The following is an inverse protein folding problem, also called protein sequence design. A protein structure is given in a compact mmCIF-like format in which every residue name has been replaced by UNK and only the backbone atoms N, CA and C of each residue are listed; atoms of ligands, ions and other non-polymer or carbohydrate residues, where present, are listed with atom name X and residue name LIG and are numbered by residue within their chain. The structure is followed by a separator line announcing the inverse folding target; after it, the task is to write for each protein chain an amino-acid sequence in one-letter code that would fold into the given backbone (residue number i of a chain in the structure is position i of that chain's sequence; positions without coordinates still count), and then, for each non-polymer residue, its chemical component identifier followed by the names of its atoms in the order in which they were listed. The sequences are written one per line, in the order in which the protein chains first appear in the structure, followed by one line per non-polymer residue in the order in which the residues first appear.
data_IF_698302909662
#
_entry.id   IF_698302909662
#
_cell.length_a   1.000
_cell.length_b   1.000
_cell.length_c   1.000
_cell.angle_alpha   90.00
_cell.angle_beta   90.00
_cell.angle_gamma   90.00
#
_symmetry.space_group_name_H-M   'P 1'
#
loop_
_entity.id
_entity.type
_entity.pdbx_description
1 polymer ?
#
# COMPACT_ATOMS: atom_id res chain seq x y z
N UNK A 1 25.30 34.64 26.16
CA UNK A 1 23.97 34.05 26.92
C UNK A 1 23.42 33.10 26.20
N UNK A 2 24.28 31.78 26.31
CA UNK A 2 23.99 30.72 25.15
C UNK A 2 22.34 29.83 26.13
N UNK A 3 21.48 29.85 25.07
CA UNK A 3 20.29 29.25 25.52
C UNK A 3 20.73 27.41 25.16
N UNK A 4 21.05 26.15 25.97
CA UNK A 4 20.80 25.23 25.69
C UNK A 4 19.46 24.83 25.23
N UNK A 5 19.19 24.46 24.12
CA UNK A 5 18.20 23.37 23.33
C UNK A 5 18.80 22.01 23.24
N UNK A 6 18.21 21.10 24.23
CA UNK A 6 18.54 19.78 24.06
C UNK A 6 17.37 19.30 22.73
N UNK A 7 18.45 18.21 22.22
CA UNK A 7 17.21 17.71 21.14
C UNK A 7 16.90 16.57 21.29
N UNK A 8 15.79 16.79 21.74
CA UNK A 8 14.26 15.38 22.07
C UNK A 8 14.36 15.32 21.43
N UNK A 9 15.09 13.87 20.74
CA UNK A 9 15.04 12.59 19.82
C UNK A 9 13.67 11.85 20.49
N UNK A 10 12.48 12.04 19.56
CA UNK A 10 11.39 11.62 19.41
C UNK A 10 11.93 10.31 18.23
N UNK A 11 12.40 9.30 19.62
CA UNK A 11 12.23 7.70 18.10
C UNK A 11 10.93 7.13 18.54
N UNK A 12 9.95 7.88 17.61
CA UNK A 12 9.07 7.09 17.11
C UNK A 12 9.25 6.16 15.73
N UNK A 13 9.54 4.87 16.29
CA UNK A 13 10.02 3.46 16.06
C UNK A 13 8.60 3.52 15.93
N UNK A 14 8.72 2.98 14.36
CA UNK A 14 7.29 1.84 13.59
C UNK A 14 6.66 1.05 14.61
N UNK A 15 7.55 0.65 15.64
CA UNK A 15 6.60 0.14 17.14
C UNK A 15 5.28 0.43 17.52
N UNK A 16 5.09 1.96 17.58
CA UNK A 16 4.04 2.72 17.85
C UNK A 16 2.38 2.36 16.98
N UNK A 17 2.88 2.23 16.09
CA UNK A 17 1.74 1.91 14.77
C UNK A 17 1.34 0.29 14.96
N UNK A 18 2.50 -0.48 14.95
CA UNK A 18 2.29 -1.72 15.06
C UNK A 18 1.54 -2.72 16.34
N UNK A 19 1.57 -1.86 17.70
CA UNK A 19 0.61 -1.73 19.29
C UNK A 19 -0.31 -1.23 18.86
N UNK A 20 -0.66 -0.37 17.70
CA UNK A 20 -2.41 0.12 17.86
C UNK A 20 -3.08 -0.89 17.02
N UNK A 21 -2.35 -1.76 15.47
CA UNK A 21 -3.00 -2.58 14.65
C UNK A 21 -3.62 -4.15 15.33
N UNK A 22 -2.34 -4.23 16.31
CA UNK A 22 -2.98 -5.57 17.16
C UNK A 22 -3.82 -5.52 17.81
N UNK A 23 -4.52 -4.23 18.18
CA UNK A 23 -5.50 -3.85 19.16
C UNK A 23 -6.90 -4.35 17.99
N UNK A 24 -6.81 -3.55 16.49
CA UNK A 24 -7.82 -3.55 15.56
C UNK A 24 -8.18 -5.16 15.16
N UNK A 25 -7.01 -5.99 15.01
CA UNK A 25 -7.32 -7.21 14.41
C UNK A 25 -7.95 -8.27 15.06
N UNK A 26 -7.79 -8.25 16.82
CA UNK A 26 -8.60 -8.93 17.79
C UNK A 26 -9.79 -8.42 18.00
N UNK A 27 -10.56 -7.52 17.66
CA UNK A 27 -11.86 -6.92 17.65
C UNK A 27 -12.95 -7.68 17.57
N UNK A 28 -13.74 -8.86 18.05
CA UNK A 28 -14.43 -9.45 17.05
C UNK A 28 -16.12 -8.97 16.72
N UNK A 29 -15.94 -8.56 15.37
CA UNK A 29 -17.27 -8.39 15.00
C UNK A 29 -18.59 -9.21 15.27
N UNK A 30 -18.69 -8.45 15.84
CA UNK A 30 -20.42 -8.88 17.16
C UNK A 30 -21.12 -9.47 15.61
N UNK A 31 -21.60 -10.67 15.01
CA UNK A 31 -22.39 -11.22 14.45
C UNK A 31 -22.54 -12.64 13.80
N UNK A 32 -23.61 -13.11 15.39
CA UNK A 32 -23.69 -14.31 15.45
C UNK A 32 -23.23 -15.55 14.31
N UNK A 33 -22.22 -16.25 15.59
CA UNK A 33 -22.21 -17.66 14.82
C UNK A 33 -20.42 -18.43 15.46
N UNK A 34 -21.29 -19.16 16.94
CA UNK A 34 -20.68 -20.07 17.83
C UNK A 34 -19.88 -21.28 17.32
N UNK A 35 -18.67 -20.96 16.90
CA UNK A 35 -17.26 -21.76 16.51
C UNK A 35 -16.48 -21.68 17.47
N UNK A 36 -15.96 -23.14 17.89
CA UNK A 36 -15.10 -23.46 19.12
C UNK A 36 -14.25 -23.11 18.99
N UNK A 37 -13.75 -22.94 20.42
CA UNK A 37 -12.55 -22.69 20.85
C UNK A 37 -11.84 -23.50 20.50
N UNK A 38 -10.63 -23.20 19.19
CA UNK A 38 -9.32 -23.86 19.38
C UNK A 38 -7.97 -22.69 19.16
N UNK A 39 -7.97 -21.49 19.89
CA UNK A 39 -6.58 -20.77 19.65
C UNK A 39 -5.98 -20.99 19.93
N UNK A 40 -4.56 -21.24 18.86
CA UNK A 40 -3.39 -21.55 19.19
C UNK A 40 -2.95 -20.47 20.10
N UNK A 41 -1.78 -20.86 21.37
CA UNK A 41 -1.11 -19.73 22.14
C UNK A 41 -0.72 -18.49 21.33
N UNK A 42 -0.74 -17.53 22.01
CA UNK A 42 -0.36 -16.51 21.78
C UNK A 42 1.66 -16.20 21.95
N UNK A 43 2.46 -16.94 20.74
CA UNK A 43 3.59 -16.81 20.07
C UNK A 43 4.16 -15.94 20.11
N UNK A 44 4.00 -14.34 20.89
CA UNK A 44 4.80 -13.08 20.96
C UNK A 44 6.16 -13.16 21.81
N UNK A 45 7.12 -13.66 21.19
CA UNK A 45 8.50 -13.43 21.74
C UNK A 45 8.85 -11.59 21.69
N UNK A 46 9.15 -11.39 23.02
CA UNK A 46 9.74 -10.46 23.41
C UNK A 46 10.64 -9.50 22.29
N UNK A 47 10.84 -8.44 22.12
CA UNK A 47 12.38 -7.22 21.30
C UNK A 47 12.86 -7.97 22.48
N UNK A 48 14.54 -8.35 21.86
CA UNK A 48 15.47 -8.02 22.03
C UNK A 48 16.02 -6.67 22.01
N UNK A 49 16.66 -6.20 23.10
CA UNK A 49 17.12 -4.60 22.81
C UNK A 49 18.55 -4.64 22.16
N UNK A 50 18.24 -3.70 21.06
CA UNK A 50 19.53 -3.73 19.85
C UNK A 50 20.62 -3.67 20.21
N UNK A 51 21.01 -3.15 21.52
CA UNK A 51 22.07 -2.13 21.93
C UNK A 51 22.55 -2.82 23.39
N UNK A 52 23.84 -3.09 23.57
CA UNK A 52 24.32 -2.90 24.91
C UNK A 52 24.21 -4.71 25.58
N UNK A 53 24.27 -5.13 26.59
CA UNK A 53 24.57 -6.28 27.44
C UNK A 53 23.47 -7.17 26.92
N UNK A 54 22.00 -6.76 27.00
CA UNK A 54 21.38 -7.65 26.23
C UNK A 54 21.33 -8.17 24.91
N UNK A 55 22.01 -7.27 23.94
CA UNK A 55 22.22 -8.16 22.79
C UNK A 55 23.60 -8.70 23.02
N UNK A 56 24.28 -8.44 23.74
CA UNK A 56 25.15 -9.40 23.52
C UNK A 56 25.17 -10.69 24.17
N UNK A 57 24.50 -10.73 25.55
CA UNK A 57 24.12 -12.18 25.89
C UNK A 57 22.81 -12.58 24.68
N UNK A 58 22.04 -11.98 24.28
CA UNK A 58 21.54 -12.87 23.40
C UNK A 58 22.37 -13.42 22.35
N UNK A 59 23.20 -13.13 21.42
CA UNK A 59 24.19 -13.18 20.59
C UNK A 59 25.33 -14.38 20.93
N UNK A 60 25.58 -14.49 21.96
CA UNK A 60 26.43 -15.34 22.95
C UNK A 60 25.75 -16.91 23.37
N UNK A 61 24.42 -16.60 23.56
CA UNK A 61 23.53 -17.84 23.98
C UNK A 61 22.56 -18.50 22.69
N UNK A 62 23.17 -19.73 22.08
CA UNK A 62 22.49 -20.42 21.08
C UNK A 62 20.98 -20.81 22.03
N UNK A 63 20.55 -20.86 23.31
CA UNK A 63 19.32 -21.28 23.74
C UNK A 63 18.50 -20.43 23.46
N UNK A 64 18.94 -19.11 24.01
CA UNK A 64 18.28 -17.77 23.55
C UNK A 64 18.16 -17.26 22.35
N UNK A 65 18.52 -18.03 21.23
CA UNK A 65 18.50 -17.62 19.98
C UNK A 65 17.61 -18.52 19.52
N UNK A 66 17.17 -19.80 19.61
CA UNK A 66 16.46 -21.29 19.48
C UNK A 66 15.04 -20.71 19.15
N UNK A 67 13.83 -19.82 19.85
CA UNK A 67 13.01 -19.68 19.84
C UNK A 67 12.57 -18.47 18.74
N UNK A 68 13.32 -17.61 18.61
CA UNK A 68 13.22 -16.73 17.21
C UNK A 68 13.69 -17.52 16.11
N UNK A 69 15.04 -18.18 15.85
CA UNK A 69 14.99 -18.56 14.75
C UNK A 69 14.19 -19.75 14.44
N UNK A 70 13.01 -20.69 15.59
CA UNK A 70 12.13 -21.16 15.44
C UNK A 70 11.03 -20.49 14.85
N UNK A 71 10.49 -19.57 15.23
CA UNK A 71 9.75 -18.77 14.46
C UNK A 71 9.94 -18.46 13.21
N UNK A 72 11.17 -17.73 12.98
CA UNK A 72 11.44 -17.24 11.28
C UNK A 72 11.09 -18.39 10.03
N UNK A 73 11.72 -19.68 10.89
CA UNK A 73 11.56 -21.05 9.96
C UNK A 73 10.31 -21.52 9.94
N UNK A 74 9.48 -21.36 11.29
CA UNK A 74 7.84 -21.44 10.67
C UNK A 74 7.48 -20.64 10.06
N UNK A 75 7.54 -19.46 9.56
CA UNK A 75 7.24 -18.45 9.20
C UNK A 75 7.71 -18.44 8.00
N UNK A 76 8.44 -18.44 7.39
CA UNK A 76 9.23 -19.14 5.99
C UNK A 76 8.76 -20.36 5.54
N UNK A 77 8.77 -21.54 6.14
CA UNK A 77 8.34 -22.77 5.75
C UNK A 77 6.74 -22.63 5.35
N UNK A 78 5.90 -21.88 6.33
CA UNK A 78 3.99 -21.35 6.33
C UNK A 78 4.08 -20.51 4.83
N UNK A 79 5.17 -19.67 4.16
CA UNK A 79 5.39 -18.94 2.92
C UNK A 79 5.34 -20.11 1.58
N UNK A 80 6.53 -20.71 2.23
CA UNK A 80 7.10 -21.91 0.76
C UNK A 80 5.63 -22.69 0.65
N UNK A 81 5.16 -23.11 1.83
CA UNK A 81 4.03 -23.65 1.36
C UNK A 81 3.24 -23.63 0.76
N UNK A 82 2.60 -22.62 1.23
CA UNK A 82 1.60 -21.49 0.44
C UNK A 82 1.60 -21.33 -1.21
N UNK A 83 2.95 -21.04 -1.65
CA UNK A 83 3.36 -20.97 -2.80
C UNK A 83 3.52 -22.19 -3.48
N UNK A 84 4.20 -23.63 -2.80
CA UNK A 84 3.65 -24.76 -3.30
C UNK A 84 2.30 -25.38 -3.88
N UNK A 85 1.55 -24.82 -3.14
CA UNK A 85 -0.22 -25.26 -2.64
C UNK A 85 -0.42 -24.37 -3.94
N UNK A 86 -0.79 -23.04 -4.31
CA UNK A 86 -1.88 -22.08 -5.07
C UNK A 86 -0.63 -21.57 -5.99
N UNK A 87 0.47 -21.41 -6.43
CA UNK A 87 0.92 -21.05 -7.46
C UNK A 87 1.09 -22.15 -8.28
N UNK A 88 1.09 -21.24 -9.50
CA UNK A 88 1.48 -22.69 -10.83
C UNK A 88 2.31 -22.64 -11.34
N UNK A 89 3.07 -23.91 -11.46
CA UNK A 89 3.75 -24.37 -11.50
C UNK A 89 4.58 -24.00 -12.51
N UNK A 90 6.09 -23.56 -12.40
CA UNK A 90 7.07 -22.69 -13.89
C UNK A 90 7.92 -22.28 -13.01
N UNK A 91 9.03 -21.28 -14.14
CA UNK A 91 10.41 -21.15 -13.72
C UNK A 91 10.29 -20.14 -12.80
N UNK A 92 9.04 -19.02 -12.66
CA UNK A 92 9.31 -18.08 -11.62
C UNK A 92 8.62 -18.72 -10.52
N UNK A 93 7.88 -19.02 -10.36
CA UNK A 93 7.61 -20.25 -8.47
C UNK A 93 9.08 -21.07 -8.23
N UNK A 94 9.45 -22.10 -8.92
CA UNK A 94 10.68 -22.62 -9.44
C UNK A 94 11.87 -21.48 -8.52
N UNK A 95 12.56 -20.21 -9.17
CA UNK A 95 13.46 -19.48 -8.47
C UNK A 95 12.84 -18.66 -7.14
N UNK A 96 11.68 -18.41 -7.20
CA UNK A 96 11.15 -17.80 -5.72
C UNK A 96 11.12 -18.88 -5.02
N UNK A 97 10.90 -20.18 -5.01
CA UNK A 97 11.02 -21.49 -3.81
C UNK A 97 12.75 -21.54 -3.43
N UNK A 98 13.52 -21.50 -4.69
CA UNK A 98 14.55 -21.62 -4.56
C UNK A 98 15.23 -20.60 -3.67
N UNK A 99 15.18 -19.04 -3.93
CA UNK A 99 15.72 -17.78 -3.06
C UNK A 99 14.96 -18.12 -1.72
N UNK A 100 13.48 -18.21 -1.17
CA UNK A 100 13.11 -18.96 0.39
C UNK A 100 14.29 -20.10 1.27
N UNK A 101 14.62 -20.76 0.02
CA UNK A 101 14.97 -21.62 0.86
C UNK A 101 16.75 -21.42 1.11
N UNK A 102 17.49 -20.49 0.01
CA UNK A 102 18.44 -19.62 0.54
C UNK A 102 18.40 -19.12 1.49
N UNK A 103 17.45 -18.19 1.76
CA UNK A 103 17.70 -17.08 2.46
C UNK A 103 17.22 -17.72 3.78
N UNK A 104 16.62 -19.09 4.06
CA UNK A 104 16.39 -20.03 5.69
C UNK A 104 18.05 -20.39 5.55
N UNK A 105 18.99 -20.73 4.72
CA UNK A 105 19.76 -21.38 4.59
C UNK A 105 21.17 -20.28 5.20
N UNK A 106 20.81 -18.94 4.91
CA UNK A 106 21.97 -18.27 4.92
C UNK A 106 21.92 -16.68 5.62
N UNK A 107 20.42 -16.89 6.13
CA UNK A 107 19.84 -15.71 6.69
C UNK A 107 19.85 -16.30 8.04
N UNK A 108 18.41 -16.78 8.10
CA UNK A 108 17.87 -17.45 9.35
C UNK A 108 18.90 -18.60 9.98
N UNK A 109 19.01 -19.79 9.46
CA UNK A 109 20.10 -20.55 9.71
C UNK A 109 21.84 -20.54 9.81
N UNK A 110 22.07 -18.98 10.44
CA UNK A 110 23.40 -18.85 10.40
C UNK A 110 23.92 -18.76 11.93
N UNK A 111 24.81 -18.42 11.64
CA UNK A 111 25.42 -18.32 13.26
C UNK A 111 24.77 -17.79 14.00
N UNK A 112 24.54 -17.68 15.66
CA UNK A 112 23.83 -16.24 16.14
C UNK A 112 24.23 -14.89 16.80
N UNK A 113 25.82 -15.38 16.02
CA UNK A 113 26.44 -13.88 16.18
C UNK A 113 26.01 -12.88 14.73
N UNK A 114 25.69 -13.57 13.64
CA UNK A 114 25.28 -12.83 12.27
C UNK A 114 24.32 -12.83 11.86
N UNK A 115 23.22 -12.91 13.27
CA UNK A 115 21.94 -12.51 12.92
C UNK A 115 21.63 -10.98 13.36
N UNK A 116 21.12 -10.29 12.61
CA UNK A 116 21.16 -9.47 13.36
C UNK A 116 19.72 -8.45 13.57
N UNK A 117 19.41 -7.56 14.33
CA UNK A 117 18.83 -7.01 15.48
C UNK A 117 17.36 -6.94 14.29
N UNK A 118 17.50 -6.61 13.27
CA UNK A 118 16.52 -5.98 12.35
C UNK A 118 15.99 -7.92 12.19
N UNK A 119 16.24 -8.61 11.83
CA UNK A 119 15.84 -9.84 11.71
C UNK A 119 14.76 -10.40 12.83
N UNK A 120 15.84 -10.31 13.93
CA UNK A 120 15.07 -10.74 14.88
C UNK A 120 13.74 -10.05 15.54
N UNK A 121 13.95 -8.54 15.52
CA UNK A 121 12.86 -7.90 16.12
C UNK A 121 11.57 -7.29 15.21
N UNK A 122 11.94 -7.04 13.88
CA UNK A 122 11.18 -6.46 12.92
C UNK A 122 10.61 -7.30 11.76
N UNK A 123 11.76 -8.20 11.58
CA UNK A 123 11.15 -8.82 9.91
C UNK A 123 10.74 -10.42 10.68
N UNK A 124 11.27 -11.01 12.29
CA UNK A 124 10.25 -11.95 12.55
C UNK A 124 8.58 -11.99 13.17
N UNK A 125 8.22 -10.89 12.93
CA UNK A 125 7.37 -10.14 13.35
C UNK A 125 6.27 -10.08 11.86
N UNK A 126 7.14 -9.21 11.32
CA UNK A 126 6.58 -9.13 9.88
C UNK A 126 6.43 -10.48 9.09
N UNK A 127 7.05 -11.07 8.87
CA UNK A 127 7.31 -12.86 8.32
C UNK A 127 6.36 -13.34 8.80
N UNK A 128 5.65 -13.31 10.39
CA UNK A 128 4.62 -14.17 11.04
C UNK A 128 3.79 -13.82 10.34
N UNK A 129 3.40 -12.33 10.63
CA UNK A 129 2.05 -11.36 10.14
C UNK A 129 1.65 -12.03 8.68
N UNK A 130 2.88 -11.78 7.64
CA UNK A 130 2.97 -12.06 6.49
C UNK A 130 2.38 -14.05 6.33
N UNK A 131 2.55 -15.03 6.88
CA UNK A 131 2.23 -16.12 7.31
C UNK A 131 1.00 -16.53 7.57
N UNK A 132 0.06 -15.77 8.62
CA UNK A 132 -1.18 -15.56 9.09
C UNK A 132 -2.01 -15.11 7.63
N UNK A 133 -1.46 -13.73 6.95
CA UNK A 133 -2.66 -13.84 6.13
C UNK A 133 -2.43 -13.88 4.94
N UNK A 134 -1.61 -14.57 4.80
CA UNK A 134 -1.48 -15.69 3.38
C UNK A 134 -2.75 -16.81 3.63
N UNK A 135 -3.11 -17.02 5.18
CA UNK A 135 -4.26 -18.16 4.70
C UNK A 135 -5.63 -17.44 5.43
N UNK A 136 -5.47 -16.18 5.19
CA UNK A 136 -6.61 -15.37 5.52
C UNK A 136 -7.52 -15.09 3.88
N UNK A 137 -8.99 -16.31 4.12
CA UNK A 137 -9.60 -16.36 3.03
C UNK A 137 -9.89 -14.82 2.33
N UNK A 138 -10.45 -14.19 3.35
CA UNK A 138 -10.84 -12.62 2.59
C UNK A 138 -10.06 -11.81 2.38
N UNK A 139 -8.83 -12.02 1.66
CA UNK A 139 -8.10 -11.84 0.61
C UNK A 139 -7.91 -12.66 -0.44
N UNK A 140 -8.13 -12.18 -1.69
CA UNK A 140 -8.26 -12.98 -3.11
C UNK A 140 -6.81 -13.09 -3.32
N UNK A 141 -7.13 -14.59 -3.51
CA UNK A 141 -6.06 -15.89 -3.60
C UNK A 141 -5.28 -15.35 -4.61
N UNK A 142 -5.33 -14.64 -5.12
CA UNK A 142 -4.47 -14.38 -6.58
C UNK A 142 -3.60 -13.08 -6.01
N UNK A 143 -4.37 -12.41 -5.15
CA UNK A 143 -3.52 -11.18 -4.38
C UNK A 143 -2.17 -11.60 -3.75
N UNK A 144 -2.79 -13.02 -2.43
CA UNK A 144 -1.82 -13.73 -1.74
C UNK A 144 -0.71 -14.72 -2.20
N UNK A 145 -1.40 -14.98 -3.63
CA UNK A 145 0.28 -15.55 -4.85
C UNK A 145 1.24 -14.87 -4.89
N UNK A 146 0.24 -13.57 -5.59
CA UNK A 146 1.46 -12.32 -5.87
C UNK A 146 2.40 -11.76 -4.90
N UNK A 147 1.91 -11.45 -3.83
CA UNK A 147 2.53 -11.26 -2.54
C UNK A 147 3.66 -12.59 -1.86
N UNK A 148 3.25 -13.41 -2.13
CA UNK A 148 4.24 -14.47 -1.47
C UNK A 148 5.11 -14.51 -2.52
N UNK A 149 5.05 -14.37 -3.89
CA UNK A 149 5.77 -14.54 -5.06
C UNK A 149 6.59 -12.91 -5.12
N UNK A 150 6.54 -11.94 -4.94
CA UNK A 150 6.91 -10.86 -4.82
C UNK A 150 7.96 -10.47 -3.14
N UNK A 151 7.71 -11.28 -2.51
CA UNK A 151 8.40 -11.37 -0.96
C UNK A 151 9.68 -11.85 -1.65
N UNK A 152 9.45 -13.76 -1.97
CA UNK A 152 10.31 -14.55 -2.59
C UNK A 152 11.55 -13.55 -3.09
N UNK A 153 11.08 -12.79 -4.11
CA UNK A 153 11.98 -11.99 -4.68
C UNK A 153 13.03 -10.98 -4.21
N UNK A 154 12.16 -10.65 -3.16
CA UNK A 154 13.35 -9.35 -2.29
C UNK A 154 14.07 -9.99 -1.15
N UNK A 155 13.76 -11.83 -1.16
CA UNK A 155 15.10 -12.42 0.09
C UNK A 155 16.24 -12.30 -0.14
N UNK A 156 16.63 -12.24 -1.58
CA UNK A 156 18.23 -12.94 -2.14
C UNK A 156 18.86 -11.08 -2.44
N UNK A 157 18.63 -10.09 -1.11
CA UNK A 157 19.22 -8.83 -1.28
C UNK A 157 20.16 -8.82 -0.16
N UNK A 158 20.79 -7.41 0.25
CA UNK A 158 20.90 -6.56 1.59
C UNK A 158 20.34 -6.93 2.23
N UNK A 159 20.89 -7.45 3.83
CA UNK A 159 19.97 -7.42 4.78
C UNK A 159 18.47 -6.17 5.19
N UNK A 160 18.80 -5.19 5.20
CA UNK A 160 18.20 -3.52 4.84
C UNK A 160 17.27 -3.67 3.86
N UNK A 161 17.59 -3.97 2.47
CA UNK A 161 16.47 -4.45 1.46
C UNK A 161 15.58 -5.44 1.39
N UNK A 162 16.20 -6.32 2.31
CA UNK A 162 14.81 -7.66 2.57
C UNK A 162 14.51 -7.38 3.86
N UNK A 163 14.41 -6.58 5.05
CA UNK A 163 14.22 -5.85 5.77
C UNK A 163 12.32 -4.92 5.16
N UNK A 164 12.84 -3.96 4.41
CA UNK A 164 12.21 -3.25 3.58
C UNK A 164 10.98 -3.81 2.71
N UNK A 165 11.42 -5.17 1.78
CA UNK A 165 10.78 -5.97 1.50
C UNK A 165 9.32 -6.54 1.66
N UNK A 166 10.15 -7.37 3.53
CA UNK A 166 9.34 -8.14 4.39
C UNK A 166 8.20 -7.18 4.82
N UNK A 167 8.52 -5.49 4.95
CA UNK A 167 7.37 -4.29 5.61
C UNK A 167 6.28 -3.98 4.70
N UNK A 168 7.16 -4.21 3.40
CA UNK A 168 6.68 -3.60 1.91
C UNK A 168 5.36 -4.81 1.87
N UNK A 169 5.18 -6.42 1.95
CA UNK A 169 4.46 -7.36 1.59
C UNK A 169 3.65 -7.51 3.22
N UNK A 170 4.15 -7.20 4.10
CA UNK A 170 3.11 -7.40 5.70
C UNK A 170 2.13 -6.15 5.39
N UNK A 171 2.66 -4.87 5.18
CA UNK A 171 1.92 -3.64 5.19
C UNK A 171 0.76 -3.79 3.77
N UNK A 172 1.25 -4.39 3.19
CA UNK A 172 -0.01 -4.74 1.32
C UNK A 172 -0.81 -5.61 2.47
N UNK A 173 -0.52 -6.81 3.00
CA UNK A 173 -1.28 -7.53 3.40
C UNK A 173 -2.18 -7.19 4.19
N UNK A 174 -1.77 -6.43 5.42
CA UNK A 174 -2.75 -6.08 6.17
C UNK A 174 -3.62 -4.94 6.12
N UNK A 175 -3.24 -3.64 5.10
CA UNK A 175 -4.06 -2.53 4.83
C UNK A 175 -4.85 -3.20 4.01
N UNK A 176 -4.87 -3.98 3.56
CA UNK A 176 -6.11 -4.19 2.78
C UNK A 176 -7.82 -3.32 3.24
N UNK A 177 -7.63 -2.47 2.85
CA UNK A 177 -9.29 -1.49 2.20
C UNK A 177 -10.10 -2.75 1.35
N UNK A 178 -10.90 -3.02 1.98
CA UNK A 178 -12.00 -3.81 0.70
C UNK A 178 -12.66 -2.23 -0.06
N UNK A 179 -13.22 -3.05 -0.98
CA UNK A 179 -14.13 -2.54 -1.91
C UNK A 179 -13.01 -0.99 -2.67
N UNK A 180 -14.09 -0.23 -3.33
CA UNK A 180 -13.17 0.50 -4.41
C UNK A 180 -12.22 1.57 -3.69
N UNK A 181 -12.09 2.07 -2.57
CA UNK A 181 -11.37 2.67 -1.87
C UNK A 181 -10.09 2.21 -1.68
N UNK A 182 -9.81 0.82 -1.56
CA UNK A 182 -8.53 0.21 -1.12
C UNK A 182 -8.54 -0.71 -2.34
N UNK A 183 -9.43 -0.28 -3.24
CA UNK A 183 -8.45 -0.81 -4.57
C UNK A 183 -7.72 0.48 -5.46
N UNK A 184 -8.46 1.17 -5.07
CA UNK A 184 -7.76 3.13 -5.40
C UNK A 184 -6.06 3.02 -4.75
N UNK A 185 -6.12 2.81 -3.69
CA UNK A 185 -4.56 2.91 -2.62
C UNK A 185 -3.78 2.27 -3.42
N UNK A 186 -4.26 0.49 -3.29
CA UNK A 186 -3.35 -0.36 -4.12
C UNK A 186 -3.00 -0.07 -5.41
N UNK A 187 -3.66 -0.10 -5.94
CA UNK A 187 -3.25 0.87 -7.55
C UNK A 187 -2.11 2.01 -7.48
N UNK A 188 -3.05 3.15 -6.64
CA UNK A 188 -1.89 4.33 -6.39
C UNK A 188 -0.15 3.77 -6.07
N UNK A 189 -0.30 2.84 -5.11
CA UNK A 189 0.93 2.37 -4.45
C UNK A 189 1.48 1.75 -5.15
N UNK A 190 1.40 1.29 -6.25
CA UNK A 190 1.91 0.06 -6.98
C UNK A 190 2.23 1.27 -8.16
N UNK A 191 1.50 2.09 -8.85
CA UNK A 191 2.20 3.19 -9.44
C UNK A 191 3.09 3.85 -9.61
N UNK A 192 3.32 4.02 -8.09
CA UNK A 192 4.55 4.40 -7.31
C UNK A 192 5.58 4.44 -7.57
N UNK A 193 5.69 3.28 -6.79
CA UNK A 193 6.66 1.73 -6.86
C UNK A 193 6.96 1.75 -8.09
N UNK A 194 6.29 1.53 -9.07
CA UNK A 194 6.73 1.46 -10.32
C UNK A 194 7.42 2.42 -11.25
N UNK A 195 6.60 3.57 -11.14
CA UNK A 195 7.32 5.59 -11.72
C UNK A 195 8.24 5.61 -10.87
N UNK A 196 8.70 5.20 -9.66
CA UNK A 196 9.48 5.97 -9.10
C UNK A 196 11.26 4.59 -9.55
N UNK A 197 10.65 3.39 -9.64
CA UNK A 197 11.98 2.27 -10.05
C UNK A 197 12.28 2.68 -11.59
N UNK A 198 11.02 3.01 -12.12
CA UNK A 198 11.90 3.70 -14.05
C UNK A 198 12.80 4.66 -13.53
N UNK A 199 12.23 5.59 -12.77
CA UNK A 199 13.22 6.70 -12.53
C UNK A 199 14.63 6.66 -11.97
N UNK A 200 14.66 5.34 -11.02
CA UNK A 200 15.78 5.11 -10.37
C UNK A 200 16.42 4.19 -10.90
N UNK A 201 16.06 3.95 -12.31
CA UNK A 201 16.81 2.64 -13.37
C UNK A 201 17.60 3.66 -14.01
N UNK A 202 16.66 4.79 -14.93
CA UNK A 202 16.84 5.75 -15.37
C UNK A 202 18.41 6.63 -14.98
N UNK A 203 18.37 7.05 -13.58
CA UNK A 203 19.64 7.66 -12.77
C UNK A 203 20.50 7.25 -12.75
N UNK A 204 20.51 5.81 -12.08
CA UNK A 204 21.54 4.72 -11.61
C UNK A 204 22.45 4.57 -12.88
N UNK A 205 21.48 3.87 -13.74
CA UNK A 205 22.42 3.20 -15.30
C UNK A 205 23.28 4.38 -15.30
N UNK A 206 23.02 5.54 -15.45
CA UNK A 206 24.13 6.77 -16.05
C UNK A 206 25.21 6.90 -14.65
N UNK A 207 24.75 6.79 -13.83
CA UNK A 207 25.83 7.40 -12.75
C UNK A 207 26.68 6.37 -11.58
N UNK A 208 26.12 5.20 -11.92
CA UNK A 208 26.20 3.70 -11.30
C UNK A 208 26.94 2.84 -11.97
N UNK A 209 27.85 1.84 -11.85
CA UNK A 209 28.25 0.96 -12.56
C UNK A 209 27.14 -0.42 -12.53
N UNK A 210 26.49 -1.20 -13.43
CA UNK A 210 25.41 -2.25 -13.10
C UNK A 210 25.43 -2.99 -11.97
N UNK A 211 26.39 -3.20 -11.29
CA UNK A 211 26.46 -4.24 -9.59
C UNK A 211 25.96 -3.18 -9.08
N UNK A 212 26.63 -1.66 -9.18
CA UNK A 212 26.07 -0.86 -7.60
C UNK A 212 24.88 -0.04 -8.06
N UNK A 213 24.05 -0.19 -9.33
CA UNK A 213 22.49 0.38 -9.31
C UNK A 213 21.92 -0.59 -8.77
N UNK A 214 22.21 -1.96 -9.22
CA UNK A 214 20.89 -3.15 -8.97
C UNK A 214 21.16 -3.28 -7.35
N UNK A 215 22.37 -3.27 -7.21
CA UNK A 215 22.59 -3.20 -5.06
C UNK A 215 21.54 -1.79 -4.68
N UNK A 216 21.67 -0.84 -5.03
CA UNK A 216 21.17 0.15 -4.15
C UNK A 216 19.51 0.79 -4.46
N UNK A 217 19.16 0.21 -6.08
CA UNK A 217 17.94 0.18 -6.25
C UNK A 217 16.77 0.92 -5.65
N UNK A 218 16.48 -0.54 -4.56
CA UNK A 218 15.74 -1.03 -3.67
C UNK A 218 15.83 0.25 -2.84
N UNK A 219 16.74 0.79 -2.13
CA UNK A 219 17.26 2.02 -1.07
C UNK A 219 16.74 3.57 -1.81
N UNK A 220 17.22 3.62 -2.98
CA UNK A 220 16.91 4.50 -3.61
C UNK A 220 15.54 4.64 -4.10
N UNK A 221 14.73 3.99 -4.32
CA UNK A 221 13.29 4.09 -4.88
C UNK A 221 12.78 4.19 -3.04
N UNK A 222 13.24 3.61 -1.88
CA UNK A 222 12.84 4.19 -0.73
C UNK A 222 13.06 5.94 -0.50
N UNK A 223 14.26 6.10 -0.68
CA UNK A 223 14.89 7.25 -0.71
C UNK A 223 13.53 8.32 -1.37
N UNK A 224 13.01 8.30 -2.42
CA UNK A 224 12.04 8.88 -3.01
C UNK A 224 10.73 9.09 -2.40
N UNK A 225 10.29 7.47 -2.30
CA UNK A 225 9.46 7.75 -1.33
C UNK A 225 8.85 7.97 -0.04
N UNK A 226 10.06 8.29 0.49
CA UNK A 226 10.09 8.90 1.71
C UNK A 226 10.07 10.37 1.25
N UNK A 227 10.71 11.13 0.03
CA UNK A 227 10.70 12.41 -0.28
C UNK A 227 9.31 13.19 -0.55
N UNK A 228 8.87 12.35 -1.27
CA UNK A 228 7.26 11.97 -1.60
C UNK A 228 5.78 11.59 -0.67
N UNK A 229 6.70 11.26 0.84
CA UNK A 229 5.82 10.90 1.19
C UNK A 229 3.97 11.81 1.63
N UNK A 230 4.98 12.58 2.46
CA UNK A 230 3.60 13.84 3.08
C UNK A 230 2.60 14.40 1.94
N UNK A 231 3.33 14.16 0.37
CA UNK A 231 2.43 14.76 -0.57
C UNK A 231 1.34 13.32 -1.15
N UNK A 232 1.62 11.99 -0.62
CA UNK A 232 0.90 11.20 -1.51
C UNK A 232 0.39 10.56 -0.57
N UNK A 233 0.53 10.45 1.08
CA UNK A 233 -0.01 9.68 1.95
C UNK A 233 0.51 8.48 2.11
N UNK A 234 2.04 8.70 2.02
CA UNK A 234 3.14 7.25 2.23
C UNK A 234 3.55 7.26 3.45
N UNK A 235 4.15 6.08 4.31
CA UNK A 235 4.53 5.97 5.82
C UNK A 235 5.98 6.65 5.32
N UNK A 236 6.53 6.95 5.92
CA UNK A 236 8.24 7.21 6.13
C UNK A 236 8.79 6.34 7.03
N UNK A 237 9.93 5.60 6.08
CA UNK A 237 10.52 4.24 6.02
C UNK A 237 12.13 4.90 6.56
N UNK A 238 11.94 4.31 7.80
CA UNK A 238 14.05 4.32 7.96
C UNK A 238 14.70 3.40 7.19
N UNK A 239 15.43 3.81 6.18
CA UNK A 239 16.69 3.02 5.59
C UNK A 239 18.04 4.12 5.79
N UNK A 240 19.34 3.13 6.30
CA UNK A 240 20.57 3.56 6.17
C UNK A 240 20.87 3.83 4.64
N UNK A 241 20.98 3.33 3.85
CA UNK A 241 20.90 4.28 2.68
C UNK A 241 20.07 4.44 2.11
N UNK A 242 19.05 4.85 2.16
CA UNK A 242 17.85 6.04 1.79
C UNK A 242 18.58 7.53 2.11
N UNK A 243 19.51 7.70 1.62
CA UNK A 243 20.34 8.78 1.84
C UNK A 243 19.60 10.39 2.05
N UNK A 244 20.04 11.26 2.69
CA UNK A 244 19.02 12.62 2.24
C UNK A 244 20.00 13.65 0.81
N UNK A 245 20.80 12.78 1.14
CA UNK A 245 21.42 13.57 -0.36
C UNK A 245 20.73 12.99 -1.11
N UNK A 246 20.59 11.63 -1.75
CA UNK A 246 19.94 11.36 -2.85
C UNK A 246 18.31 12.06 -3.08
N UNK A 247 17.86 12.24 -2.03
CA UNK A 247 16.54 12.40 -1.66
C UNK A 247 16.29 14.05 -2.55
N UNK A 248 17.55 15.26 -2.03
CA UNK A 248 17.47 16.32 -2.34
C UNK A 248 18.23 16.22 -3.70
N UNK A 249 18.67 15.11 -4.45
CA UNK A 249 19.29 15.65 -5.86
C UNK A 249 17.87 15.12 -7.00
N UNK A 250 17.63 13.93 -6.59
CA UNK A 250 16.26 13.74 -7.77
C UNK A 250 15.08 13.46 -7.00
N UNK A 251 14.68 13.64 -5.49
CA UNK A 251 13.11 14.02 -5.02
C UNK A 251 12.54 14.67 -5.73
N UNK A 252 13.00 16.16 -6.09
CA UNK A 252 12.19 17.50 -7.10
C UNK A 252 11.62 16.32 -8.95
N UNK A 253 13.02 15.66 -9.19
CA UNK A 253 12.13 14.51 -10.19
C UNK A 253 11.34 14.02 -9.70
N UNK A 254 11.14 13.20 -8.98
CA UNK A 254 9.82 12.16 -8.18
C UNK A 254 8.86 12.36 -8.51
N UNK A 255 8.82 13.93 -7.36
CA UNK A 255 7.49 14.70 -6.80
C UNK A 255 6.87 14.77 -8.49
N UNK A 256 7.77 15.22 -9.41
CA UNK A 256 6.64 16.09 -10.80
C UNK A 256 6.90 14.71 -11.49
N UNK A 257 7.53 13.62 -11.79
CA UNK A 257 7.19 12.22 -12.26
C UNK A 257 5.99 11.95 -11.63
N UNK A 258 6.00 11.85 -10.91
CA UNK A 258 4.47 11.19 -10.41
C UNK A 258 3.27 12.35 -10.24
N UNK A 259 3.18 13.62 -10.05
CA UNK A 259 1.99 14.51 -10.67
C UNK A 259 1.73 14.10 -11.84
N UNK A 260 2.83 13.90 -13.39
CA UNK A 260 2.43 13.85 -14.39
C UNK A 260 1.91 12.78 -15.21
N UNK A 261 1.89 11.33 -13.76
CA UNK A 261 2.00 10.20 -14.74
C UNK A 261 1.01 9.28 -13.16
N UNK A 262 0.61 10.04 -12.18
CA UNK A 262 -0.55 9.53 -11.75
C UNK A 262 -1.76 10.27 -11.81
N UNK A 263 -2.29 10.33 -12.64
CA UNK A 263 -3.58 11.33 -12.69
C UNK A 263 -5.06 10.40 -12.20
N UNK A 264 -6.04 11.20 -12.00
CA UNK A 264 -7.36 10.60 -11.76
C UNK A 264 -7.94 9.84 -13.27
N UNK A 265 -7.43 10.72 -14.18
CA UNK A 265 -8.10 9.21 -15.43
C UNK A 265 -7.17 8.26 -15.29
N UNK A 266 -5.51 7.88 -15.00
CA UNK A 266 -4.79 6.96 -15.39
C UNK A 266 -5.40 6.10 -14.12
N UNK A 267 -5.62 6.41 -12.53
CA UNK A 267 -6.46 5.78 -11.96
C UNK A 267 -7.64 4.93 -12.04
N UNK A 268 -8.60 5.90 -12.58
CA UNK A 268 -9.53 5.30 -13.12
C UNK A 268 -10.32 4.48 -14.67
N UNK A 269 -9.08 4.72 -15.46
CA UNK A 269 -9.10 3.73 -16.68
C UNK A 269 -8.21 2.14 -15.86
N UNK A 270 -7.48 2.40 -14.64
CA UNK A 270 -7.11 1.28 -13.98
C UNK A 270 -7.96 0.19 -13.52
N UNK A 271 -8.76 1.00 -12.80
CA UNK A 271 -9.91 0.71 -12.16
C UNK A 271 -11.28 -0.19 -13.22
N UNK A 272 -11.05 0.63 -14.57
CA UNK A 272 -12.21 0.32 -15.69
C UNK A 272 -11.54 -0.92 -16.20
N UNK A 273 -10.26 -1.37 -16.37
CA UNK A 273 -9.79 -2.68 -16.38
C UNK A 273 -9.52 -4.14 -15.34
N UNK A 274 -9.98 -3.12 -14.98
CA UNK A 274 -10.21 -4.72 -12.78
C UNK A 274 -11.59 -4.68 -13.44
N UNK A 275 -12.32 -3.34 -13.31
CA UNK A 275 -14.26 -3.85 -14.03
C UNK A 275 -14.01 -5.04 -15.31
N UNK A 276 -13.59 -4.33 -15.84
CA UNK A 276 -13.77 -5.27 -17.14
C UNK A 276 -13.23 -6.95 -16.87
N UNK A 277 -12.05 -6.73 -16.53
CA UNK A 277 -11.64 -8.34 -16.19
C UNK A 277 -12.69 -9.47 -15.27
N UNK A 278 -12.38 -8.17 -14.18
CA UNK A 278 -13.67 -9.44 -13.34
C UNK A 278 -14.64 -9.86 -14.11
N UNK A 279 -15.38 -9.09 -14.22
CA UNK A 279 -16.55 -9.04 -15.31
C UNK A 279 -16.80 -10.02 -16.75
N UNK A 280 -15.82 -10.39 -17.19
CA UNK A 280 -15.14 -11.11 -18.59
C UNK A 280 -15.00 -12.57 -17.41
N UNK A 281 -14.00 -12.52 -16.78
CA UNK A 281 -13.93 -13.89 -16.04
C UNK A 281 -14.73 -14.61 -15.72
N UNK A 282 -15.88 -14.31 -15.24
CA UNK A 282 -17.13 -14.79 -14.39
C UNK A 282 -18.16 -14.81 -15.87
N UNK A 283 -17.75 -14.84 -17.11
CA UNK A 283 -18.88 -14.45 -18.11
C UNK A 283 -18.16 -15.46 -19.41
N UNK A 284 -16.66 -16.23 -19.17
CA UNK A 284 -16.31 -16.66 -20.20
C UNK A 284 -16.38 -15.79 -21.45
N UNK A 285 -15.47 -14.25 -21.41
CA UNK A 285 -15.39 -13.60 -21.88
C UNK A 285 -16.05 -13.26 -22.85
N UNK A 286 -17.52 -14.17 -22.89
CA UNK A 286 -18.66 -13.82 -23.58
C UNK A 286 -19.46 -11.84 -23.33
N UNK A 287 -19.08 -11.60 -22.62
CA UNK A 287 -19.30 -10.25 -22.43
C UNK A 287 -18.46 -8.99 -22.98
N UNK A 288 -17.17 -9.23 -23.30
CA UNK A 288 -17.00 -8.63 -24.26
C UNK A 288 -17.12 -8.69 -26.27
N UNK A 289 -17.97 -9.61 -26.31
CA UNK A 289 -18.32 -9.83 -27.66
C UNK A 289 -19.50 -9.62 -27.85
N UNK A 290 -20.65 -10.18 -26.85
CA UNK A 290 -22.06 -10.06 -26.71
C UNK A 290 -22.57 -11.25 -26.49
N UNK A 291 -22.86 -11.33 -24.85
CA UNK A 291 -23.88 -12.61 -24.74
C UNK A 291 -24.84 -12.15 -24.84
N UNK A 292 -25.69 -13.54 -25.07
CA UNK A 292 -27.03 -13.43 -24.89
C UNK A 292 -27.66 -12.83 -23.49
N UNK A 293 -29.15 -12.04 -23.21
CA UNK A 293 -29.49 -11.37 -21.95
C UNK A 293 -30.12 -12.34 -21.38
N UNK A 294 -30.83 -13.74 -21.99
CA UNK A 294 -31.19 -14.94 -20.93
C UNK A 294 -29.98 -15.47 -19.77
N UNK A 295 -28.92 -15.53 -20.70
CA UNK A 295 -27.82 -15.56 -20.32
C UNK A 295 -27.03 -15.37 -19.06
N UNK A 296 -27.27 -13.92 -18.73
CA UNK A 296 -27.18 -13.19 -17.95
C UNK A 296 -27.23 -13.11 -16.35
N UNK A 297 -26.44 -13.80 -16.07
CA UNK A 297 -26.89 -13.95 -14.24
C UNK A 297 -26.54 -13.00 -13.16
N UNK A 298 -27.36 -11.92 -13.48
CA UNK A 298 -27.09 -10.61 -12.76
C UNK A 298 -27.35 -10.26 -11.37
N UNK A 299 -27.64 -11.21 -10.37
CA UNK A 299 -27.62 -11.35 -9.59
C UNK A 299 -26.16 -11.98 -8.46
N UNK A 300 -25.74 -13.13 -9.37
CA UNK A 300 -24.32 -13.11 -8.83
C UNK A 300 -23.01 -12.11 -9.37
N UNK A 301 -23.08 -11.67 -10.63
CA UNK A 301 -22.61 -10.68 -11.05
C UNK A 301 -22.61 -9.47 -9.93
N UNK A 302 -23.98 -9.13 -9.78
CA UNK A 302 -23.93 -8.33 -8.83
C UNK A 302 -22.98 -7.94 -7.05
N UNK A 303 -23.28 -9.53 -6.84
CA UNK A 303 -22.73 -9.56 -5.55
C UNK A 303 -20.99 -10.09 -5.64
N UNK A 304 -20.96 -10.28 -6.88
CA UNK A 304 -19.49 -10.18 -7.34
C UNK A 304 -18.24 -8.96 -7.20
N UNK A 305 -19.52 -8.06 -7.87
CA UNK A 305 -19.22 -6.42 -8.18
C UNK A 305 -18.94 -5.63 -6.48
N UNK A 306 -20.00 -5.94 -6.28
CA UNK A 306 -20.28 -4.98 -4.37
C UNK A 306 -19.01 -5.87 -4.36
N UNK A 307 -18.78 -7.48 -3.72
CA UNK A 307 -17.94 -7.99 -2.74
C UNK A 307 -16.37 -7.36 -3.23
N UNK A 308 -16.20 -7.01 -4.34
CA UNK A 308 -14.95 -6.47 -4.50
C UNK A 308 -14.51 -4.85 -5.13
N UNK A 309 -15.66 -4.44 -5.25
CA UNK A 309 -15.64 -2.81 -5.85
C UNK A 309 -16.33 -2.24 -4.85
N UNK A 310 -17.02 -2.88 -3.49
CA UNK A 310 -18.01 -1.85 -2.63
C UNK A 310 -19.44 -1.87 -3.89
N UNK A 311 -20.33 -0.83 -2.88
CA UNK A 311 -21.63 -0.12 -3.38
C UNK A 311 -21.65 0.80 -4.23
N UNK A 312 -20.22 1.41 -4.30
CA UNK A 312 -19.97 2.36 -5.42
C UNK A 312 -20.10 2.00 -6.65
N UNK A 313 -19.86 0.59 -7.55
CA UNK A 313 -19.28 0.55 -8.54
C UNK A 313 -20.86 -0.58 -8.95
N UNK A 314 -21.80 0.22 -9.44
CA UNK A 314 -22.85 -0.54 -9.72
C UNK A 314 -22.73 -1.46 -11.52
N UNK A 315 -23.34 -2.49 -11.39
CA UNK A 315 -23.17 -3.61 -12.38
C UNK A 315 -24.02 -2.89 -13.59
N UNK A 316 -25.08 -2.09 -13.23
CA UNK A 316 -26.45 -1.56 -14.30
C UNK A 316 -25.35 -0.74 -15.14
N UNK A 317 -24.59 0.61 -14.68
CA UNK A 317 -23.63 0.74 -15.40
C UNK A 317 -22.37 0.38 -15.95
N UNK A 318 -22.21 -0.36 -15.73
CA UNK A 318 -20.94 -1.54 -16.30
C UNK A 318 -21.61 -2.36 -17.63
N UNK A 319 -22.48 -2.27 -17.67
CA UNK A 319 -23.36 -3.22 -18.87
C UNK A 319 -23.75 -2.18 -19.88
N UNK A 320 -23.88 -2.87 -21.17
CA UNK A 320 -24.67 -1.86 -22.16
C UNK A 320 -25.67 -3.10 -22.74
N UNK A 321 -26.91 -2.61 -23.11
CA UNK A 321 -27.85 -3.92 -23.26
C UNK A 321 -28.36 -3.17 -25.32
N UNK A 322 -28.46 -4.01 -26.09
CA UNK A 322 -28.79 -3.62 -26.94
C UNK A 322 -30.22 -3.38 -27.29
N UNK A 323 -30.79 -2.61 -28.09
CA UNK A 323 -32.15 -1.52 -28.26
C UNK A 323 -33.24 -3.02 -28.34
N UNK A 324 -33.24 -3.96 -28.70
CA UNK A 324 -34.49 -5.34 -28.39
C UNK A 324 -33.69 -6.19 -27.49
N UNK A 325 -33.12 -5.66 -26.32
CA UNK A 325 -32.67 -6.26 -25.41
C UNK A 325 -32.34 -8.00 -25.54
N UNK A 326 -31.76 -8.10 -26.81
CA UNK A 326 -31.70 -9.38 -27.39
C UNK A 326 -30.07 -9.73 -26.90
N UNK A 327 -29.03 -8.87 -26.56
CA UNK A 327 -27.92 -9.39 -25.94
C UNK A 327 -26.99 -7.82 -25.38
N UNK A 328 -25.99 -8.29 -24.35
CA UNK A 328 -25.48 -7.51 -23.47
C UNK A 328 -24.30 -7.37 -23.36
N UNK A 329 -23.55 -6.23 -23.76
CA UNK A 329 -21.89 -6.49 -23.82
C UNK A 329 -20.73 -5.41 -22.74
N UNK A 330 -20.46 -5.70 -22.33
CA UNK A 330 -19.23 -4.57 -21.47
C UNK A 330 -19.65 -3.15 -21.94
N UNK A 331 -19.49 -2.42 -20.85
CA UNK A 331 -19.93 -0.95 -21.76
C UNK A 331 -17.77 -0.67 -22.00
N UNK A 332 -17.81 0.41 -22.74
CA UNK A 332 -16.54 0.84 -23.16
C UNK A 332 -15.40 1.33 -22.08
N UNK A 333 -14.57 0.91 -22.27
CA UNK A 333 -13.23 1.50 -21.41
C UNK A 333 -13.57 2.73 -20.81
N UNK A 334 -13.86 3.69 -21.26
CA UNK A 334 -14.05 5.03 -21.38
C UNK A 334 -14.95 5.36 -20.63
N UNK A 335 -16.52 4.75 -20.77
CA UNK A 335 -17.40 4.69 -19.84
C UNK A 335 -17.29 4.51 -18.52
N UNK A 336 -16.60 2.99 -18.86
CA UNK A 336 -16.16 2.20 -17.03
C UNK A 336 -15.31 3.33 -16.24
N UNK A 337 -14.68 4.04 -17.06
CA UNK A 337 -13.62 5.02 -16.21
C UNK A 337 -14.31 6.21 -16.22
N UNK A 338 -15.22 6.70 -16.44
CA UNK A 338 -15.98 7.51 -16.35
C UNK A 338 -17.07 7.34 -15.07
N UNK A 339 -17.84 5.93 -14.67
CA UNK A 339 -18.29 5.06 -13.91
C UNK A 339 -17.64 5.53 -12.56
N UNK A 340 -16.35 5.05 -12.91
CA UNK A 340 -15.03 4.94 -11.79
C UNK A 340 -14.86 6.67 -11.00
N UNK A 341 -14.51 7.70 -12.20
CA UNK A 341 -14.64 8.87 -11.66
C UNK A 341 -15.79 9.22 -10.57
N UNK A 342 -16.94 8.99 -11.12
CA UNK A 342 -18.25 8.90 -10.41
C UNK A 342 -18.44 8.71 -9.26
N UNK A 343 -17.52 7.35 -9.00
CA UNK A 343 -17.43 6.57 -7.77
C UNK A 343 -16.22 7.24 -6.89
N UNK A 344 -15.11 7.80 -7.25
CA UNK A 344 -14.34 8.37 -6.82
C UNK A 344 -14.70 10.12 -6.25
N UNK A 345 -15.78 10.46 -6.49
CA UNK A 345 -16.71 11.76 -6.29
C UNK A 345 -17.51 11.04 -5.27
N UNK A 346 -18.21 10.30 -5.30
CA UNK A 346 -19.04 9.74 -3.67
C UNK A 346 -18.68 9.63 -2.81
N UNK A 347 -17.13 8.72 -2.72
CA UNK A 347 -16.45 8.46 -1.66
C UNK A 347 -15.55 9.57 -1.10
N UNK A 348 -15.57 10.74 -1.71
CA UNK A 348 -14.81 11.81 -1.76
C UNK A 348 -13.35 11.90 -1.52
N UNK A 349 -12.80 11.13 -2.77
CA UNK A 349 -11.80 11.19 -3.32
C UNK A 349 -11.43 12.73 -4.32
N UNK A 350 -12.82 13.20 -5.05
CA UNK A 350 -12.23 13.81 -6.17
C UNK A 350 -13.45 14.76 -5.60
N UNK A 351 -13.52 16.13 -6.04
CA UNK A 351 -14.66 17.28 -5.75
C UNK A 351 -15.74 16.79 -6.79
N UNK A 352 -17.08 16.78 -5.76
CA UNK A 352 -18.45 16.01 -6.41
C UNK A 352 -18.97 17.05 -7.71
N UNK A 353 -17.94 18.40 -8.03
CA UNK A 353 -18.48 19.26 -8.78
C UNK A 353 -17.53 19.43 -10.34
N UNK A 354 -16.58 18.41 -10.07
CA UNK A 354 -15.39 18.16 -11.09
C UNK A 354 -16.31 17.41 -12.40
N UNK A 355 -16.21 17.42 -13.44
CA UNK A 355 -16.67 17.34 -14.82
C UNK A 355 -15.73 15.84 -14.84
N UNK A 356 -16.44 14.53 -14.80
CA UNK A 356 -15.99 13.34 -15.26
C UNK A 356 -15.40 13.50 -16.76
N UNK A 357 -15.88 14.58 -17.89
CA UNK A 357 -15.18 14.19 -18.98
C UNK A 357 -13.83 14.84 -18.85
N UNK A 358 -13.91 16.36 -17.90
CA UNK A 358 -12.30 16.73 -17.98
C UNK A 358 -11.70 16.26 -17.28
N UNK A 359 -12.03 15.32 -16.21
CA UNK A 359 -11.07 14.38 -15.70
C UNK A 359 -10.41 13.65 -16.64
N UNK A 360 -10.98 12.98 -17.47
CA UNK A 360 -10.81 12.00 -18.04
C UNK A 360 -10.10 12.22 -19.39
N UNK A 361 -9.74 13.61 -19.43
CA UNK A 361 -9.14 14.07 -21.00
C UNK A 361 -8.00 14.36 -19.92
N UNK A 362 -7.44 14.31 -19.18
CA UNK A 362 -6.25 14.40 -18.55
C UNK A 362 -5.51 13.43 -19.22
N UNK A 363 -4.51 13.91 -20.36
CA UNK A 363 -3.46 13.29 -20.62
C UNK A 363 -2.63 12.34 -20.05
N UNK A 364 -2.81 11.15 -19.21
CA UNK A 364 -1.63 10.14 -18.98
C UNK A 364 -0.17 10.50 -20.17
N UNK A 365 0.94 11.16 -19.39
CA UNK A 365 2.10 11.10 -19.96
C UNK A 365 2.80 9.79 -19.68
N UNK A 366 3.58 9.13 -21.09
CA UNK A 366 4.34 7.79 -20.51
C UNK A 366 5.26 8.33 -19.76
N UNK A 367 5.63 7.48 -18.81
CA UNK A 367 6.75 7.46 -17.88
C UNK A 367 7.89 7.72 -18.66
N UNK A 368 8.38 7.09 -19.40
CA UNK A 368 9.60 7.79 -20.17
C UNK A 368 9.62 8.82 -20.65
N UNK A 369 8.65 9.64 -21.41
CA UNK A 369 8.41 11.18 -21.57
C UNK A 369 8.46 12.03 -20.67
N UNK A 370 7.67 11.26 -19.42
CA UNK A 370 7.86 11.97 -18.19
C UNK A 370 9.28 12.54 -17.23
N UNK A 371 10.03 11.15 -17.67
CA UNK A 371 11.49 11.28 -16.96
C UNK A 371 12.14 12.28 -17.73
N UNK A 372 12.00 12.02 -19.03
CA UNK A 372 12.44 13.12 -20.28
C UNK A 372 12.67 14.88 -19.54
N UNK A 373 11.30 14.81 -19.72
CA UNK A 373 10.72 16.29 -19.39
C UNK A 373 11.18 16.79 -18.06
N UNK A 374 11.30 16.00 -16.85
CA UNK A 374 11.72 16.30 -15.43
C UNK A 374 13.05 15.99 -15.56
N UNK A 375 13.86 15.46 -16.53
CA UNK A 375 14.97 15.26 -16.09
C UNK A 375 16.26 16.72 -15.93
N UNK A 376 16.01 17.87 -16.18
CA UNK A 376 16.55 18.85 -15.97
C UNK A 376 16.62 19.21 -14.88
N UNK A 377 15.56 18.46 -13.39
CA UNK A 377 15.71 18.95 -12.10
C UNK A 377 16.48 17.97 -11.35
N UNK A 378 17.23 16.81 -11.94
CA UNK A 378 18.52 16.20 -11.89
C UNK A 378 19.56 17.03 -11.46
N UNK A 379 20.18 18.03 -10.05
CA UNK A 379 21.46 18.86 -9.91
C UNK A 379 20.87 19.96 -9.62
N UNK A 380 19.81 20.73 -9.31
CA UNK A 380 19.35 21.43 -8.57
C UNK A 380 19.78 21.27 -6.84
N UNK A 381 21.01 21.54 -6.46
CA UNK A 381 20.96 21.77 -4.88
C UNK A 381 20.15 22.86 -5.00
N UNK A 382 19.16 22.33 -4.03
CA UNK A 382 17.47 23.13 -3.42
C UNK A 382 18.46 23.88 -2.46
N UNK A 383 18.84 25.17 -2.70
CA UNK A 383 18.98 26.34 -1.68
C UNK A 383 18.01 26.49 -0.74
N UNK A 384 17.09 26.12 -1.15
CA UNK A 384 15.70 26.80 -0.12
C UNK A 384 14.75 26.06 -0.37
N UNK A 385 13.88 25.65 1.20
CA UNK A 385 12.61 24.73 0.84
C UNK A 385 11.87 25.28 -0.48
N UNK A 386 11.64 24.04 -1.37
CA UNK A 386 10.89 24.89 -2.52
C UNK A 386 9.94 24.48 -2.37
N UNK A 387 9.00 25.78 -1.90
CA UNK A 387 7.08 25.38 -2.10
C UNK A 387 7.05 25.69 -3.22
N UNK A 388 7.11 24.14 -4.30
CA UNK A 388 6.92 23.50 -5.32
C UNK A 388 5.07 23.80 -5.07
N UNK A 389 4.49 24.81 -5.58
CA UNK A 389 2.95 24.30 -5.21
C UNK A 389 2.22 23.47 -5.82
N UNK A 390 2.27 22.15 -5.28
CA UNK A 390 1.81 21.27 -5.39
C UNK A 390 0.02 21.41 -5.52
N UNK A 391 -0.21 21.10 -7.43
CA UNK A 391 -1.13 22.05 -7.45
C UNK A 391 -3.08 21.45 -6.65
N UNK A 392 -3.32 22.01 -6.04
CA UNK A 392 -4.30 21.98 -5.05
C UNK A 392 -5.32 20.58 -5.04
N UNK A 393 -5.00 20.38 -5.73
CA UNK A 393 -6.17 18.34 -6.30
C UNK A 393 -4.96 17.88 -5.88
N UNK A 394 -3.80 17.51 -5.62
CA UNK A 394 -2.95 16.14 -5.56
C UNK A 394 -2.70 16.41 -4.22
N UNK A 395 -2.53 17.41 -3.35
CA UNK A 395 -2.79 17.28 -1.68
C UNK A 395 -3.91 17.35 -1.24
N UNK A 396 -5.00 17.74 -2.03
CA UNK A 396 -6.43 17.33 -1.24
C UNK A 396 -7.19 15.84 -1.97
N UNK A 397 -6.33 15.53 -2.69
CA UNK A 397 -6.83 14.22 -3.46
C UNK A 397 -6.14 12.72 -1.92
N UNK A 398 -4.90 12.93 -2.36
CA UNK A 398 -4.02 11.95 -1.57
C UNK A 398 -3.67 12.29 0.18
N UNK A 399 -4.10 13.03 0.65
CA UNK A 399 -4.44 13.40 2.10
C UNK A 399 -5.71 13.00 2.44
N UNK A 400 -7.16 13.27 1.43
CA UNK A 400 -8.00 12.26 1.74
C UNK A 400 -8.51 13.49 2.78
N UNK A 401 -8.30 14.85 2.54
CA UNK A 401 -9.27 16.23 2.73
C UNK A 401 -11.01 15.91 2.58
N UNK A 402 -11.85 14.70 3.01
CA UNK A 402 -12.76 14.43 3.14
C UNK A 402 -12.81 15.91 3.78
N UNK A 403 -13.70 17.03 3.04
CA UNK A 403 -14.89 17.36 3.52
C UNK A 403 -15.48 16.09 4.44
N UNK A 404 -15.49 15.84 5.80
CA UNK A 404 -16.79 15.65 6.41
C UNK A 404 -17.47 16.69 6.79
N UNK A 405 -18.18 17.29 5.58
CA UNK A 405 -19.54 17.90 5.85
C UNK A 405 -20.61 17.11 6.06
N UNK A 406 -20.83 16.86 7.25
CA UNK A 406 -21.23 15.89 8.19
C UNK A 406 -21.18 16.28 9.70
N UNK A 407 -19.76 16.91 10.54
CA UNK A 407 -20.02 16.86 11.72
C UNK A 407 -19.40 18.91 11.11
N UNK A 408 -20.68 19.46 10.84
CA UNK A 408 -20.59 20.78 11.09
C UNK A 408 -19.93 20.99 12.28
N UNK A 409 -18.81 21.87 12.85
CA UNK A 409 -18.32 22.70 14.25
C UNK A 409 -19.22 24.17 13.88
N UNK A 410 -20.16 23.97 14.25
CA UNK A 410 -21.13 25.38 13.63
C UNK A 410 -22.88 24.98 15.03
N UNK A 411 -23.12 24.29 15.47
CA UNK A 411 -23.85 24.01 16.90
C UNK A 411 -23.17 23.97 18.20
N UNK A 412 -22.29 24.18 18.74
CA UNK A 412 -21.64 24.21 19.99
C UNK A 412 -21.52 25.80 20.03
N UNK A 413 -21.25 26.82 19.22
CA UNK A 413 -21.20 28.19 19.65
C UNK A 413 -22.61 28.77 19.65
N UNK A 414 -23.62 28.19 18.84
CA UNK A 414 -24.74 28.79 18.71
C UNK A 414 -25.68 28.64 20.10
N UNK A 415 -25.31 27.37 20.35
CA UNK A 415 -26.36 27.43 22.34
C UNK A 415 -25.39 27.61 23.36
N UNK A 416 -23.89 28.32 22.98
CA UNK A 416 -23.48 28.56 24.12
C UNK A 416 -23.99 30.21 24.21
N UNK A 417 -23.98 30.71 23.05
CA UNK A 417 -24.87 32.29 23.06
C UNK A 417 -25.98 32.58 23.17
N UNK A 418 -26.94 31.06 23.48
CA UNK A 418 -28.20 31.26 23.47
C UNK A 418 -28.34 31.02 25.07
N UNK A 419 -27.26 30.05 25.63
CA UNK A 419 -27.45 30.17 27.25
C UNK A 419 -26.82 31.15 27.85
N UNK A 420 -26.35 32.17 27.24
CA UNK A 420 -25.42 33.29 27.82
C UNK A 420 -26.69 34.50 27.84
N UNK A 421 -27.68 34.42 26.87
CA UNK A 421 -28.95 35.24 26.69
C UNK A 421 -29.54 35.41 27.75
N UNK A 422 -29.66 34.13 28.15
CA UNK A 422 -30.86 33.91 29.02
C UNK A 422 -30.46 33.89 30.78
N UNK A 423 -29.29 33.90 30.83
CA UNK A 423 -28.62 34.34 32.15
C UNK A 423 -28.04 36.08 32.73
N UNK A 424 -28.58 37.37 31.62
CA UNK A 424 -28.44 38.02 32.03
C UNK A 424 -29.55 38.84 32.21
N UNK A 425 -30.58 37.91 32.25
CA UNK A 425 -31.96 38.64 32.60
C UNK A 425 -32.83 38.34 34.19
N UNK A 426 -32.01 38.49 34.84
CA UNK A 426 -32.42 38.07 36.22
C UNK A 426 -31.02 38.32 37.27
N UNK A 427 -30.36 38.72 37.56
CA UNK A 427 -30.19 39.85 38.45
C UNK A 427 -30.46 41.27 38.12
N UNK A 428 -31.36 41.84 37.95
CA UNK A 428 -31.97 43.03 38.58
C UNK A 428 -33.01 43.60 39.46
N UNK A 429 -33.28 42.92 40.22
CA UNK A 429 -34.29 43.44 41.23
C UNK A 429 -33.48 43.03 43.05
#
# INVERSE_FOLDING_TARGET
MSANIEPSHCALSNASLWQRLQHQATAPSIAGGALRANSPSSHHLPSVNPTGKTWSEFTQSKIAHQPYVQQLNESIKSVREFIQQHAAHGPQTQKALRKIQDFAATKINCRPASLTPLMVNENRRNLWLIAQQLQNESIPLAQRIGLALTLAEGLDVCAEGVSLNILSCASELINQQQGLAGLIIHIKNQLIDQQLLQLVRYIDNKQLSPGQAKALEIHHVQALKNHVANQWGLTVVSDRYATETYQQQVGPMAALLLEKTITPAALAYLVADQIGEKLTEFTSENLKTGMACGELKTEPLRRLMQAEFGANIDLQHCLQFSDDYSTVTLQSRRALASHAIEAFQRIGLLPADASPRFLLSQQELPTHQAIEQTSHLARYLVSEPATWGSSPWNTSFWLGQTLLHGFSKDDSDDERRKSERHHIGAKTA
#
